data_IF_929425327639
#
_entry.id   IF_929425327639
#
_cell.length_a   1.000
_cell.length_b   1.000
_cell.length_c   1.000
_cell.angle_alpha   90.00
_cell.angle_beta   90.00
_cell.angle_gamma   90.00
#
_symmetry.space_group_name_H-M   'P 1'
#
loop_
_entity.id
_entity.type
_entity.pdbx_description
1 polymer ?
#
# COMPACT_ATOMS: atom_id res chain seq x y z
N UNK A 1 8.41 -10.26 5.69
CA UNK A 1 7.69 -10.49 4.47
C UNK A 1 6.77 -10.45 4.30
N UNK A 2 5.95 -9.25 3.44
CA UNK A 2 3.79 -8.92 3.23
C UNK A 2 3.88 -10.11 2.41
N UNK A 3 2.70 -10.89 2.74
CA UNK A 3 1.97 -11.75 1.83
C UNK A 3 0.61 -10.94 1.73
N UNK A 4 -0.12 -11.16 0.56
CA UNK A 4 -1.40 -10.50 0.40
C UNK A 4 -2.54 -11.73 -0.15
N UNK A 5 -3.43 -11.83 0.99
CA UNK A 5 -3.97 -12.94 0.94
C UNK A 5 -5.84 -12.58 0.57
N UNK A 6 -6.31 -13.18 -0.30
CA UNK A 6 -7.81 -12.98 -1.10
C UNK A 6 -8.23 -13.79 -0.91
N UNK A 7 -9.80 -13.89 -0.98
CA UNK A 7 -10.56 -15.28 -1.18
C UNK A 7 -10.57 -15.64 -2.49
N UNK A 8 -10.68 -17.30 -2.61
CA UNK A 8 -10.54 -17.80 -4.07
C UNK A 8 -10.65 -17.33 -5.03
N UNK A 9 -11.66 -16.98 -5.57
CA UNK A 9 -12.75 -15.88 -6.32
C UNK A 9 -12.03 -14.82 -6.54
N UNK A 10 -11.45 -13.86 -5.78
CA UNK A 10 -11.38 -12.35 -5.50
C UNK A 10 -10.93 -12.02 -6.80
N UNK A 11 -9.46 -12.80 -7.74
CA UNK A 11 -8.59 -12.74 -8.97
C UNK A 11 -9.77 -12.92 -10.19
N UNK A 12 -10.84 -13.32 -9.88
CA UNK A 12 -11.45 -13.46 -11.11
C UNK A 12 -12.78 -12.69 -11.21
N UNK A 13 -13.28 -12.26 -9.62
CA UNK A 13 -14.18 -11.07 -9.69
C UNK A 13 -13.56 -9.65 -9.65
N UNK A 14 -12.66 -9.45 -9.27
CA UNK A 14 -11.77 -8.21 -9.52
C UNK A 14 -10.77 -7.74 -10.24
N UNK A 15 -10.22 -8.51 -11.46
CA UNK A 15 -8.89 -8.77 -12.27
C UNK A 15 -8.06 -7.55 -12.24
N UNK A 16 -8.39 -6.39 -11.84
CA UNK A 16 -8.10 -4.84 -12.36
C UNK A 16 -7.32 -4.51 -10.51
N UNK A 17 -7.60 -5.06 -10.07
CA UNK A 17 -7.76 -4.75 -8.05
C UNK A 17 -6.21 -6.21 -8.12
N UNK A 18 -6.96 -7.02 -8.62
CA UNK A 18 -5.81 -8.28 -8.34
C UNK A 18 -4.43 -7.71 -8.95
N UNK A 19 -4.43 -7.28 -9.85
CA UNK A 19 -3.24 -6.88 -10.64
C UNK A 19 -2.60 -5.80 -9.30
N UNK A 20 -3.31 -4.78 -9.12
CA UNK A 20 -2.80 -3.90 -8.43
C UNK A 20 -2.23 -4.43 -7.06
N UNK A 21 -2.82 -5.40 -6.21
CA UNK A 21 -2.37 -5.87 -5.21
C UNK A 21 -0.92 -6.64 -5.54
N UNK A 22 -0.80 -7.60 -6.45
CA UNK A 22 -0.14 -8.44 -6.74
C UNK A 22 1.32 -7.22 -7.02
N UNK A 23 1.00 -6.31 -7.39
CA UNK A 23 2.09 -5.07 -7.52
C UNK A 23 2.55 -4.42 -6.25
N UNK A 24 1.47 -4.33 -5.14
CA UNK A 24 2.01 -3.94 -4.35
C UNK A 24 3.18 -4.34 -3.39
N UNK A 25 3.84 -3.67 -3.04
CA UNK A 25 5.00 -4.03 -2.17
C UNK A 25 5.55 -2.84 -1.73
N UNK A 26 5.86 -3.15 0.07
CA UNK A 26 6.59 -2.27 0.78
C UNK A 26 8.12 -2.98 1.67
N UNK A 27 8.78 -2.16 1.56
CA UNK A 27 10.13 -2.59 2.23
C UNK A 27 9.44 -2.28 3.87
N UNK A 28 10.21 -2.87 4.52
CA UNK A 28 10.34 -2.48 6.87
C UNK A 28 10.64 -1.44 6.50
N UNK A 29 11.29 -0.61 6.19
CA UNK A 29 12.15 1.26 6.46
C UNK A 29 10.61 1.77 5.85
N UNK A 30 9.77 1.68 4.28
CA UNK A 30 8.31 2.16 4.04
C UNK A 30 7.44 1.84 5.10
N UNK A 31 7.09 0.82 5.69
CA UNK A 31 6.10 0.43 6.43
C UNK A 31 6.42 1.37 7.72
N UNK A 32 8.32 1.44 8.19
CA UNK A 32 8.42 2.04 9.11
C UNK A 32 8.08 3.83 9.45
N UNK A 33 8.04 4.14 7.73
CA UNK A 33 8.00 5.93 8.07
C UNK A 33 7.20 6.17 7.56
N UNK A 34 5.70 5.39 7.17
CA UNK A 34 4.14 5.07 7.52
C UNK A 34 3.90 5.19 8.94
N UNK A 35 4.07 4.25 9.67
CA UNK A 35 3.74 3.99 10.99
C UNK A 35 4.77 5.07 12.02
N UNK A 36 5.58 5.79 11.41
CA UNK A 36 6.15 7.11 12.50
C UNK A 36 5.24 8.06 12.07
N UNK A 37 4.53 8.51 11.28
CA UNK A 37 3.71 9.59 10.76
C UNK A 37 2.72 9.41 11.95
N UNK A 38 2.20 8.13 11.79
CA UNK A 38 0.77 7.77 12.85
C UNK A 38 1.16 8.12 14.10
N UNK A 39 2.93 7.78 14.64
CA UNK A 39 3.19 7.37 16.05
C UNK A 39 3.18 9.15 16.22
N UNK A 40 3.83 9.79 15.54
CA UNK A 40 3.94 11.11 15.99
C UNK A 40 2.48 12.34 16.10
N UNK A 41 1.37 11.18 15.83
CA UNK A 41 0.27 11.95 16.19
C UNK A 41 -1.06 11.65 15.25
N UNK A 42 -0.55 11.77 13.90
CA UNK A 42 -1.61 12.13 12.39
C UNK A 42 -2.34 10.73 12.15
N UNK A 43 -3.61 11.09 12.20
CA UNK A 43 -4.66 10.41 11.73
C UNK A 43 -4.05 9.48 10.46
N UNK A 44 -4.15 8.43 10.66
CA UNK A 44 -3.69 7.21 9.91
C UNK A 44 -3.99 7.40 8.44
N UNK A 45 -5.14 8.38 7.82
CA UNK A 45 -5.80 8.19 6.72
C UNK A 45 -5.17 9.57 6.22
N UNK A 46 -4.85 10.48 6.99
CA UNK A 46 -3.62 11.81 6.49
C UNK A 46 -2.26 11.35 6.39
N UNK A 47 -1.94 10.57 7.58
CA UNK A 47 -0.57 10.03 7.00
C UNK A 47 -0.27 9.06 6.09
N UNK A 48 -1.63 8.38 5.81
CA UNK A 48 -1.71 7.51 4.45
C UNK A 48 -1.24 8.35 3.12
N UNK A 49 -1.97 9.50 3.38
CA UNK A 49 -2.25 10.68 2.15
C UNK A 49 -0.66 11.34 1.66
N UNK A 50 -0.39 11.83 2.91
CA UNK A 50 0.93 12.61 3.18
C UNK A 50 2.22 11.37 2.62
N UNK A 51 1.81 9.94 2.83
CA UNK A 51 2.89 9.15 2.63
C UNK A 51 2.51 8.90 1.28
N UNK A 52 1.67 8.95 0.72
CA UNK A 52 1.49 8.61 -0.93
C UNK A 52 2.02 9.43 -1.64
N UNK A 53 1.52 11.15 -1.10
CA UNK A 53 2.42 12.33 -2.11
C UNK A 53 3.74 12.14 -1.89
N UNK A 54 4.40 12.08 -0.54
CA UNK A 54 6.16 11.57 -0.72
C UNK A 54 6.74 10.50 -1.24
N UNK A 55 5.45 9.32 -1.67
CA UNK A 55 5.99 7.91 -1.92
C UNK A 55 5.27 8.03 -3.62
N UNK A 56 4.80 9.16 -4.54
CA UNK A 56 4.22 8.83 -5.69
C UNK A 56 4.87 7.38 -6.78
N UNK A 57 6.78 7.72 -6.81
CA UNK A 57 6.58 7.07 -7.65
C UNK A 57 6.73 5.27 -7.24
N UNK A 58 6.58 4.96 -6.40
CA UNK A 58 6.23 3.67 -5.82
C UNK A 58 4.91 3.24 -5.87
N UNK A 59 4.19 3.85 -5.40
CA UNK A 59 2.70 4.04 -5.57
C UNK A 59 2.10 4.00 -6.90
N UNK A 60 2.55 4.37 -7.71
CA UNK A 60 2.34 4.75 -9.31
C UNK A 60 2.70 3.50 -9.60
N UNK A 61 3.81 2.48 -9.42
CA UNK A 61 4.74 1.31 -9.72
C UNK A 61 3.41 -0.04 -9.10
N UNK A 62 2.47 0.73 -8.50
CA UNK A 62 1.27 -0.43 -8.03
C UNK A 62 0.21 -0.32 -9.12
N UNK A 63 0.19 0.98 -9.80
CA UNK A 63 -1.19 1.66 -10.52
C UNK A 63 -0.86 1.09 -12.31
N UNK A 64 0.26 1.21 -12.89
CA UNK A 64 0.91 0.70 -13.88
C UNK A 64 0.30 -0.57 -14.05
#
# INVERSE_FOLDING_TARGET
ELHILANKNFSAEQPEVAAMLQKFQMTDTQIGSLEGLINDGMDPADAAAQWIADNRGIVDGWLQ
#
